data_IF_131009549959
#
_entry.id   IF_131009549959
#
_cell.length_a   1.000
_cell.length_b   1.000
_cell.length_c   1.000
_cell.angle_alpha   90.00
_cell.angle_beta   90.00
_cell.angle_gamma   90.00
#
_symmetry.space_group_name_H-M   'P 1'
#
loop_
_entity.id
_entity.type
_entity.pdbx_description
1 polymer ?
#
# COMPACT_ATOMS: atom_id res chain seq x y z
N UNK A 1 -24.85 2.56 3.41
CA UNK A 1 -25.68 3.36 2.96
C UNK A 1 -26.75 2.47 2.12
N UNK A 2 -27.82 3.72 1.88
CA UNK A 2 -28.61 3.56 0.76
C UNK A 2 -28.88 5.12 0.01
N UNK A 3 -28.93 4.91 -0.97
CA UNK A 3 -29.05 5.88 -2.24
C UNK A 3 -31.25 5.89 -2.45
N UNK A 4 -31.36 7.17 -2.16
CA UNK A 4 -33.04 7.21 -2.55
C UNK A 4 -33.22 7.87 -3.60
N UNK A 5 -33.97 7.16 -4.55
CA UNK A 5 -34.27 8.06 -6.18
C UNK A 5 -35.48 8.14 -5.70
N UNK A 6 -36.00 9.73 -5.70
CA UNK A 6 -37.35 10.10 -5.03
C UNK A 6 -38.50 10.21 -6.59
N UNK A 7 -39.52 9.55 -6.00
CA UNK A 7 -40.59 9.15 -7.18
C UNK A 7 -40.23 8.42 -8.37
N UNK A 8 -38.76 7.82 -8.29
CA UNK A 8 -38.91 6.89 -9.26
C UNK A 8 -39.22 4.96 -8.44
N UNK A 9 -40.02 4.64 -7.65
CA UNK A 9 -40.37 3.83 -7.35
C UNK A 9 -41.84 3.06 -8.20
N UNK A 10 -42.80 2.60 -7.67
CA UNK A 10 -43.57 1.74 -8.07
C UNK A 10 -44.55 2.94 -7.95
N UNK A 11 -45.73 3.37 -8.66
CA UNK A 11 -46.59 3.89 -8.85
C UNK A 11 -48.15 3.43 -7.99
N UNK A 12 -48.28 4.04 -7.32
CA UNK A 12 -49.64 3.62 -6.26
C UNK A 12 -51.03 3.89 -7.53
N UNK A 13 -51.48 2.96 -6.74
CA UNK A 13 -52.69 1.95 -7.63
C UNK A 13 -54.34 2.66 -7.30
N UNK A 14 -54.36 2.85 -6.03
CA UNK A 14 -55.35 3.93 -5.66
C UNK A 14 -55.24 5.04 -4.50
N UNK A 15 -54.50 5.58 -4.87
CA UNK A 15 -53.78 7.24 -4.47
C UNK A 15 -52.65 7.72 -5.72
N UNK A 16 -52.98 9.01 -5.42
CA UNK A 16 -52.08 9.62 -6.11
C UNK A 16 -50.49 9.72 -5.76
N UNK A 17 -49.67 9.33 -6.60
CA UNK A 17 -47.95 9.50 -6.19
C UNK A 17 -47.49 8.52 -6.77
N UNK A 18 -46.28 8.25 -6.90
CA UNK A 18 -45.55 7.36 -6.66
C UNK A 18 -44.14 6.98 -5.37
N UNK A 19 -43.45 5.92 -5.29
CA UNK A 19 -43.21 5.39 -4.16
C UNK A 19 -41.19 6.33 -4.54
N UNK A 20 -40.88 5.58 -4.01
CA UNK A 20 -39.29 6.11 -3.82
C UNK A 20 -38.25 4.65 -4.33
N UNK A 21 -37.18 4.52 -5.39
CA UNK A 21 -36.54 3.48 -5.37
C UNK A 21 -35.13 3.83 -4.72
N UNK A 22 -34.81 2.62 -3.94
CA UNK A 22 -33.80 2.51 -2.96
C UNK A 22 -32.91 1.76 -3.59
N UNK A 23 -31.51 2.14 -4.01
CA UNK A 23 -30.85 1.56 -4.74
C UNK A 23 -29.60 0.96 -3.43
N UNK A 24 -28.79 -0.13 -3.71
CA UNK A 24 -28.07 -1.06 -2.57
C UNK A 24 -27.18 -0.65 -3.19
N UNK A 25 -25.85 -0.23 -3.38
CA UNK A 25 -24.59 -0.03 -4.09
C UNK A 25 -23.63 -1.05 -3.66
N UNK A 26 -23.17 -2.41 -4.19
CA UNK A 26 -22.21 -2.87 -3.63
C UNK A 26 -21.19 -3.22 -5.00
N UNK A 27 -20.07 -2.89 -3.39
CA UNK A 27 -18.71 -2.64 -4.29
C UNK A 27 -18.27 -4.29 -4.14
N UNK A 28 -18.23 -4.59 -5.76
CA UNK A 28 -17.52 -5.75 -6.30
C UNK A 28 -15.64 -5.80 -6.38
N UNK A 29 -14.89 -5.92 -5.00
CA UNK A 29 -13.19 -5.88 -5.41
C UNK A 29 -12.99 -7.54 -6.07
N UNK A 30 -12.12 -6.81 -7.39
CA UNK A 30 -11.50 -7.65 -8.18
C UNK A 30 -10.78 -8.81 -7.28
N UNK A 31 -10.80 -10.14 -7.59
CA UNK A 31 -10.16 -11.51 -7.00
C UNK A 31 -8.92 -11.70 -7.48
N UNK A 32 -8.42 -11.01 -8.97
CA UNK A 32 -7.00 -11.37 -9.59
C UNK A 32 -7.18 -10.08 -10.04
N UNK A 33 -5.84 -9.54 -9.96
CA UNK A 33 -4.83 -8.32 -10.56
C UNK A 33 -3.79 -8.75 -11.54
N UNK A 34 -3.93 -8.03 -12.17
CA UNK A 34 -2.70 -7.66 -13.75
C UNK A 34 -1.34 -7.29 -12.73
N UNK A 35 -0.18 -7.39 -12.74
CA UNK A 35 0.87 -6.62 -11.99
C UNK A 35 0.97 -5.64 -11.49
N UNK A 36 0.62 -4.58 -12.83
CA UNK A 36 0.54 -2.95 -12.80
C UNK A 36 -0.51 -2.70 -11.90
N UNK A 37 -1.67 -3.31 -12.08
CA UNK A 37 -3.22 -2.86 -11.02
C UNK A 37 -2.47 -3.20 -9.56
N UNK A 38 -2.15 -3.90 -9.30
CA UNK A 38 -0.97 -4.33 -8.23
C UNK A 38 -0.17 -3.76 -7.66
N UNK A 39 0.51 -3.59 -8.65
CA UNK A 39 1.63 -2.16 -8.15
C UNK A 39 0.56 -0.93 -7.57
N UNK A 40 -0.34 -0.55 -8.00
CA UNK A 40 -1.00 0.73 -7.52
C UNK A 40 -1.97 0.62 -6.34
N UNK A 41 -2.36 -0.37 -6.53
CA UNK A 41 -2.90 -0.95 -5.10
C UNK A 41 -2.39 -0.93 -3.83
N UNK A 42 -0.87 -1.07 -4.38
CA UNK A 42 0.15 -1.55 -2.94
C UNK A 42 0.48 -0.03 -3.14
N UNK A 43 0.72 0.75 -4.17
CA UNK A 43 1.44 2.56 -3.99
C UNK A 43 0.42 3.31 -3.05
N UNK A 44 -1.11 2.79 -3.55
CA UNK A 44 -1.95 3.80 -2.71
C UNK A 44 -1.69 3.05 -0.89
N UNK A 45 -1.80 1.57 -0.71
CA UNK A 45 -1.65 1.35 0.62
C UNK A 45 -0.64 1.74 1.55
N UNK A 46 0.41 2.14 0.68
CA UNK A 46 1.50 2.42 1.44
C UNK A 46 1.33 4.27 2.05
N UNK A 47 0.92 5.19 1.62
CA UNK A 47 0.24 6.60 1.37
C UNK A 47 -0.96 6.27 2.28
N UNK A 48 -1.60 5.57 2.34
CA UNK A 48 -2.99 5.52 2.98
C UNK A 48 -2.95 4.89 4.64
N UNK A 49 -2.86 6.69 5.44
CA UNK A 49 -2.72 6.73 6.89
C UNK A 49 -3.80 5.89 7.81
N UNK A 50 -5.02 6.15 7.00
CA UNK A 50 -6.43 5.97 7.99
C UNK A 50 -6.72 4.52 7.66
N UNK A 51 -6.14 3.74 7.22
CA UNK A 51 -6.71 2.22 7.45
C UNK A 51 -6.39 1.57 8.82
N UNK A 52 -7.46 1.19 9.50
CA UNK A 52 -7.88 0.77 10.41
C UNK A 52 -7.27 -0.87 10.39
N UNK A 53 -6.56 -1.41 10.85
CA UNK A 53 -5.76 -3.02 10.42
C UNK A 53 -4.74 -2.75 10.17
N UNK A 54 -4.19 -4.18 9.69
CA UNK A 54 -3.03 -4.07 8.64
C UNK A 54 -3.39 -4.92 7.56
N UNK A 55 -2.47 -4.42 6.28
CA UNK A 55 -2.36 -5.17 5.21
C UNK A 55 -1.44 -5.54 4.92
N UNK A 56 -2.08 -6.35 3.98
CA UNK A 56 -1.15 -7.98 3.56
C UNK A 56 -0.10 -7.14 2.82
N UNK A 57 1.61 -7.58 2.90
CA UNK A 57 2.53 -7.57 2.14
C UNK A 57 2.99 -6.08 2.96
N UNK A 58 2.55 -4.98 3.50
CA UNK A 58 3.13 -3.90 3.94
C UNK A 58 4.06 -4.74 5.42
N UNK A 59 4.94 -4.42 5.43
CA UNK A 59 6.52 -4.31 6.40
C UNK A 59 6.18 -2.78 7.36
N UNK A 60 6.18 -3.02 8.94
CA UNK A 60 6.32 -1.45 9.71
C UNK A 60 7.77 -1.50 9.77
N UNK A 61 8.54 -0.53 9.44
CA UNK A 61 9.72 -0.08 10.19
C UNK A 61 9.51 0.35 11.31
N UNK A 62 11.54 0.01 12.16
CA UNK A 62 11.10 0.96 13.14
C UNK A 62 10.97 2.42 13.73
N UNK A 63 10.67 2.77 12.30
CA UNK A 63 10.87 4.36 12.52
C UNK A 63 8.96 4.63 12.63
N UNK A 64 8.29 3.97 12.27
CA UNK A 64 7.17 3.60 12.03
C UNK A 64 6.36 3.37 10.43
N UNK A 65 7.08 4.03 9.90
CA UNK A 65 6.72 4.16 8.43
C UNK A 65 6.46 2.73 7.86
N UNK A 66 5.28 2.28 6.98
CA UNK A 66 4.57 0.92 6.56
C UNK A 66 5.43 1.12 5.10
N UNK A 67 5.87 0.12 5.07
CA UNK A 67 6.64 0.12 3.33
C UNK A 67 6.81 -1.14 2.78
N UNK A 68 6.96 -1.56 1.63
CA UNK A 68 6.22 -3.20 0.51
C UNK A 68 7.93 -2.86 0.02
N UNK A 69 8.54 -4.07 0.80
CA UNK A 69 9.69 -4.54 -0.32
C UNK A 69 9.68 -4.72 -2.04
N UNK A 70 10.39 -3.33 -2.41
CA UNK A 70 10.53 -3.55 -3.53
C UNK A 70 10.95 -4.75 -4.56
N UNK A 71 11.24 -6.03 -3.71
CA UNK A 71 11.96 -6.90 -4.61
C UNK A 71 10.84 -8.20 -5.01
N UNK A 72 9.46 -7.87 -4.47
CA UNK A 72 8.42 -8.60 -4.26
C UNK A 72 7.72 -8.31 -5.51
N UNK A 73 7.71 -6.52 -5.91
CA UNK A 73 6.90 -5.59 -6.59
C UNK A 73 7.56 -4.74 -7.60
N UNK A 74 8.52 -4.83 -8.52
CA UNK A 74 9.26 -4.18 -9.51
C UNK A 74 8.33 -3.06 -10.19
N UNK A 75 7.37 -2.71 -10.59
CA UNK A 75 6.72 -2.36 -11.03
C UNK A 75 6.65 -1.04 -9.57
N UNK A 76 6.40 -1.86 -8.77
CA UNK A 76 6.59 -0.47 -7.42
C UNK A 76 7.45 0.83 -7.32
N UNK A 77 8.34 0.51 -7.69
CA UNK A 77 9.39 1.54 -7.94
C UNK A 77 9.45 2.43 -9.11
N UNK A 78 8.95 1.92 -9.89
CA UNK A 78 8.50 2.69 -10.94
C UNK A 78 7.34 3.67 -11.13
N UNK A 79 6.41 3.20 -10.11
CA UNK A 79 5.19 3.94 -9.79
C UNK A 79 5.70 4.99 -8.32
N UNK A 80 6.20 4.67 -7.40
CA UNK A 80 7.13 5.52 -6.48
C UNK A 80 8.08 6.83 -7.11
N UNK A 81 8.58 6.08 -8.33
CA UNK A 81 9.31 7.41 -8.87
C UNK A 81 8.36 8.03 -9.52
N UNK A 82 7.92 8.01 -10.42
CA UNK A 82 6.43 9.02 -11.43
C UNK A 82 5.67 9.54 -10.72
N UNK A 83 5.57 9.49 -8.99
CA UNK A 83 5.14 9.79 -7.71
C UNK A 83 5.89 11.34 -7.25
N UNK A 84 7.40 11.00 -7.19
CA UNK A 84 8.62 11.38 -6.13
C UNK A 84 8.54 12.87 -6.92
N UNK A 85 8.32 12.78 -8.66
CA UNK A 85 9.09 14.03 -9.39
C UNK A 85 10.74 14.22 -9.42
N UNK A 86 11.17 13.28 -8.93
CA UNK A 86 12.83 12.85 -8.71
C UNK A 86 12.94 12.27 -9.71
N UNK A 87 14.29 12.49 -10.59
CA UNK A 87 15.02 12.08 -11.56
C UNK A 87 15.64 10.94 -11.12
N UNK A 88 15.71 9.98 -12.31
CA UNK A 88 16.75 8.85 -11.54
C UNK A 88 17.92 9.01 -11.11
N UNK A 89 17.94 8.62 -9.98
CA UNK A 89 19.07 8.41 -9.38
C UNK A 89 18.87 8.52 -7.81
N UNK A 90 18.31 7.60 -7.13
CA UNK A 90 18.64 7.31 -5.52
C UNK A 90 19.18 6.07 -5.40
N UNK A 91 20.47 6.67 -4.79
CA UNK A 91 21.59 5.23 -4.04
C UNK A 91 21.08 4.35 -3.60
N UNK A 92 21.35 3.44 -3.22
CA UNK A 92 21.09 1.75 -2.64
C UNK A 92 21.53 2.10 -1.70
N UNK A 93 20.57 1.73 -0.64
CA UNK A 93 20.69 1.52 0.93
C UNK A 93 22.02 1.01 1.17
N UNK A 94 22.35 0.08 0.41
CA UNK A 94 23.59 -0.47 0.45
C UNK A 94 24.59 0.39 0.53
N UNK A 95 24.63 1.42 -0.23
CA UNK A 95 25.72 2.61 -0.71
C UNK A 95 25.97 2.98 0.74
N UNK A 96 25.33 3.38 1.83
CA UNK A 96 25.11 3.68 3.23
C UNK A 96 25.52 3.01 3.93
N UNK A 97 26.29 1.94 3.75
CA UNK A 97 26.76 1.08 4.96
C UNK A 97 28.18 1.29 4.79
N UNK A 98 28.84 2.31 6.06
CA UNK A 98 29.67 2.41 6.23
C UNK A 98 30.17 1.03 6.58
N UNK A 99 31.97 1.07 5.83
CA UNK A 99 32.60 -0.20 6.41
C UNK A 99 33.17 0.65 7.48
N UNK A 100 32.44 0.31 8.66
CA UNK A 100 32.45 0.49 10.34
C UNK A 100 33.66 -1.35 10.25
N UNK A 101 34.94 -1.10 10.64
CA UNK A 101 35.60 -1.92 10.87
C UNK A 101 35.13 -2.85 11.87
N UNK A 102 34.50 -3.98 11.69
CA UNK A 102 34.06 -5.31 12.56
C UNK A 102 35.10 -5.25 13.36
N UNK A 103 35.04 -4.65 14.89
CA UNK A 103 35.96 -4.87 15.89
C UNK A 103 35.79 -6.20 15.96
N UNK A 104 36.61 -7.31 15.66
CA UNK A 104 37.21 -8.53 16.15
C UNK A 104 38.15 -8.96 15.98
N UNK A 105 39.15 -8.13 17.32
CA UNK A 105 40.36 -8.95 17.25
C UNK A 105 41.11 -8.21 18.24
N UNK A 106 40.88 -9.43 19.56
CA UNK A 106 41.84 -9.06 20.34
C UNK A 106 41.57 -10.91 21.39
N UNK A 107 42.24 -11.79 21.20
CA UNK A 107 43.99 -11.50 21.10
C UNK A 107 44.12 -12.93 20.96
N UNK A 108 45.69 -13.02 20.13
CA UNK A 108 46.02 -14.52 20.09
C UNK A 108 47.89 -13.74 20.08
N UNK A 109 48.22 -13.47 20.71
CA UNK A 109 49.70 -13.87 20.94
C UNK A 109 50.34 -14.86 22.32
N UNK A 110 50.50 -15.97 22.14
CA UNK A 110 51.34 -17.12 23.21
C UNK A 110 52.43 -16.52 23.98
N UNK A 111 52.01 -16.21 25.47
CA UNK A 111 52.94 -16.47 26.51
C UNK A 111 54.26 -17.50 26.39
N UNK A 112 55.29 -17.23 25.96
CA UNK A 112 56.01 -18.15 25.50
C UNK A 112 57.41 -17.42 26.64
N UNK A 113 57.79 -17.90 27.70
CA UNK A 113 58.89 -18.05 28.63
C UNK A 113 58.49 -18.56 29.98
#
# INVERSE_FOLDING_TARGET
HRFRLIGKGIKRLHSPGTGDHYVHIKIKVPSRLTAEQKALVLSYAELDKDTDGTINGLTQTKSGNRVINEDDYPLLKSVRQALSNLPLGSKKVADTIDERETDTKRNATAKKQ
#
